data_IF_937480459226
#
_entry.id   IF_937480459226
#
_cell.length_a   1.000
_cell.length_b   1.000
_cell.length_c   1.000
_cell.angle_alpha   90.00
_cell.angle_beta   90.00
_cell.angle_gamma   90.00
#
_symmetry.space_group_name_H-M   'P 1'
#
loop_
_entity.id
_entity.type
_entity.pdbx_description
1 polymer ?
#
# COMPACT_ATOMS: atom_id res chain seq x y z
N UNK A 1 72.41 -11.97 28.80
CA UNK A 1 71.42 -12.86 27.64
C UNK A 1 70.33 -13.00 28.55
N UNK A 2 69.00 -12.61 27.88
CA UNK A 2 67.40 -12.88 28.93
C UNK A 2 67.89 -14.57 28.82
N UNK A 3 67.29 -14.93 29.85
CA UNK A 3 67.12 -16.41 29.87
C UNK A 3 65.74 -16.82 29.19
N UNK A 4 66.13 -17.52 28.33
CA UNK A 4 64.99 -18.22 26.84
C UNK A 4 64.35 -19.16 27.80
N UNK A 5 65.13 -20.18 28.96
CA UNK A 5 63.75 -20.73 29.83
C UNK A 5 62.39 -19.98 30.55
N UNK A 6 63.02 -18.78 30.99
CA UNK A 6 62.07 -18.27 31.40
C UNK A 6 60.60 -17.51 29.88
N UNK A 7 61.34 -17.31 29.28
CA UNK A 7 60.25 -16.87 27.87
C UNK A 7 59.71 -18.37 27.52
N UNK A 8 59.79 -19.57 27.68
CA UNK A 8 59.40 -20.36 27.19
C UNK A 8 58.06 -20.64 27.65
N UNK A 9 58.55 -20.62 29.41
CA UNK A 9 57.58 -21.27 30.35
C UNK A 9 56.80 -20.19 30.51
N UNK A 10 56.73 -18.66 30.08
CA UNK A 10 55.86 -17.75 29.63
C UNK A 10 54.93 -17.94 29.11
N UNK A 11 55.34 -18.48 27.40
CA UNK A 11 54.85 -18.38 25.96
C UNK A 11 53.70 -19.76 26.51
N UNK A 12 54.30 -20.95 27.59
CA UNK A 12 53.42 -22.24 27.81
C UNK A 12 52.39 -22.08 28.52
N UNK A 13 52.52 -21.25 29.86
CA UNK A 13 51.67 -20.65 30.46
C UNK A 13 50.34 -19.57 29.91
N UNK A 14 50.74 -18.99 29.09
CA UNK A 14 49.88 -18.03 27.99
C UNK A 14 49.12 -18.80 27.15
N UNK A 15 49.81 -19.84 26.44
CA UNK A 15 48.45 -21.02 25.84
C UNK A 15 47.76 -21.51 26.24
N UNK A 16 48.11 -22.35 27.61
CA UNK A 16 47.59 -22.42 28.23
C UNK A 16 46.07 -22.16 29.29
N UNK A 17 46.38 -21.03 29.49
CA UNK A 17 45.24 -19.89 29.72
C UNK A 17 44.52 -19.40 28.88
N UNK A 18 44.99 -19.25 27.60
CA UNK A 18 44.06 -19.21 26.87
C UNK A 18 43.28 -20.21 26.23
N UNK A 19 43.74 -21.28 25.50
CA UNK A 19 43.03 -22.22 25.75
C UNK A 19 41.91 -22.70 26.90
N UNK A 20 42.15 -22.62 27.55
CA UNK A 20 40.92 -22.73 29.17
C UNK A 20 39.95 -21.79 29.22
N UNK A 21 40.35 -20.37 28.67
CA UNK A 21 39.42 -19.17 28.50
C UNK A 21 38.59 -19.65 27.39
N UNK A 22 38.79 -20.11 26.67
CA UNK A 22 38.46 -20.55 25.36
C UNK A 22 37.44 -21.28 25.28
N UNK A 23 38.07 -22.14 25.95
CA UNK A 23 36.84 -24.01 26.43
C UNK A 23 35.46 -23.42 27.52
N UNK A 24 35.75 -22.12 28.56
CA UNK A 24 35.00 -21.75 28.89
C UNK A 24 33.83 -20.58 28.45
N UNK A 25 34.51 -20.54 27.24
CA UNK A 25 33.80 -19.26 26.48
C UNK A 25 32.57 -20.22 25.29
N UNK A 26 33.09 -21.29 25.17
CA UNK A 26 32.47 -22.69 24.36
C UNK A 26 31.40 -23.17 25.12
N UNK A 27 31.63 -23.43 26.19
CA UNK A 27 30.91 -23.88 27.30
C UNK A 27 29.90 -23.21 27.58
N UNK A 28 30.31 -21.93 27.72
CA UNK A 28 28.61 -20.73 28.15
C UNK A 28 28.26 -20.64 26.87
N UNK A 29 28.87 -20.42 25.73
CA UNK A 29 27.83 -20.22 24.10
C UNK A 29 26.69 -21.47 24.03
N UNK A 30 27.81 -22.63 23.97
CA UNK A 30 26.85 -23.97 24.22
C UNK A 30 25.32 -23.52 25.21
N UNK A 31 25.44 -23.47 26.43
CA UNK A 31 24.85 -23.32 27.54
C UNK A 31 23.45 -22.18 27.15
N UNK A 32 23.81 -21.08 26.29
CA UNK A 32 23.00 -20.02 26.23
C UNK A 32 22.53 -20.57 24.76
N UNK A 33 22.86 -21.67 24.05
CA UNK A 33 21.75 -22.12 22.37
C UNK A 33 20.65 -23.02 22.95
N UNK A 34 21.51 -23.90 24.31
CA UNK A 34 20.16 -25.05 24.96
C UNK A 34 19.15 -23.81 25.25
N UNK A 35 19.18 -22.92 26.26
CA UNK A 35 18.40 -21.93 26.72
C UNK A 35 17.55 -21.41 25.35
N UNK A 36 18.56 -20.98 24.72
CA UNK A 36 17.44 -20.47 23.55
C UNK A 36 16.51 -21.28 22.83
N UNK A 37 16.71 -22.58 22.56
CA UNK A 37 16.58 -23.66 21.83
C UNK A 37 15.32 -24.26 22.58
N UNK A 38 14.95 -24.28 24.29
CA UNK A 38 14.55 -24.64 25.11
C UNK A 38 13.36 -23.34 25.16
N UNK A 39 13.78 -22.28 24.96
CA UNK A 39 12.50 -21.01 25.36
C UNK A 39 11.52 -21.24 23.69
N UNK A 40 12.50 -21.67 22.64
CA UNK A 40 12.13 -21.36 21.74
C UNK A 40 10.54 -22.21 21.67
N UNK A 41 11.24 -23.97 21.89
CA UNK A 41 10.31 -24.63 21.91
C UNK A 41 8.99 -24.28 22.79
N UNK A 42 9.00 -23.97 23.87
CA UNK A 42 8.21 -23.35 24.89
C UNK A 42 7.04 -22.51 24.32
N UNK A 43 7.53 -21.40 23.69
CA UNK A 43 6.89 -20.60 22.72
C UNK A 43 6.01 -21.29 21.75
N UNK A 44 7.02 -21.82 21.15
CA UNK A 44 5.91 -22.67 19.87
C UNK A 44 4.61 -23.89 20.21
N UNK A 45 5.21 -24.13 21.79
CA UNK A 45 4.55 -25.18 22.69
C UNK A 45 2.96 -24.35 23.39
N UNK A 46 3.21 -23.25 23.37
CA UNK A 46 2.10 -21.62 23.71
C UNK A 46 1.51 -21.32 23.15
N UNK A 47 1.86 -21.03 21.73
CA UNK A 47 1.35 -20.92 20.25
C UNK A 47 0.14 -22.16 19.53
N UNK A 48 0.47 -23.61 19.55
CA UNK A 48 0.09 -24.37 19.19
C UNK A 48 -1.36 -24.84 20.38
N UNK A 49 -1.55 -24.64 21.50
CA UNK A 49 -2.33 -24.37 22.49
C UNK A 49 -3.27 -23.34 22.57
N UNK A 50 -2.78 -21.52 22.23
CA UNK A 50 -3.79 -20.68 22.36
C UNK A 50 -4.44 -20.82 20.53
N UNK A 51 -3.74 -21.46 19.40
CA UNK A 51 -4.42 -21.78 17.99
C UNK A 51 -5.35 -22.77 18.38
N UNK A 52 -5.10 -23.93 19.16
CA UNK A 52 -6.50 -24.82 19.42
C UNK A 52 -6.89 -24.43 20.27
N UNK A 53 -7.21 -23.41 21.28
CA UNK A 53 -7.75 -22.75 21.69
C UNK A 53 -9.00 -22.27 21.10
N UNK A 54 -8.59 -20.92 20.02
CA UNK A 54 -8.91 -20.59 19.47
C UNK A 54 -10.13 -21.29 18.23
N UNK A 55 -9.45 -22.62 17.45
CA UNK A 55 -10.11 -23.44 16.51
C UNK A 55 -11.05 -23.96 17.17
N UNK A 56 -11.09 -24.64 18.41
CA UNK A 56 -11.90 -24.78 19.03
C UNK A 56 -13.43 -23.56 19.39
N UNK A 57 -13.10 -22.59 20.09
CA UNK A 57 -13.66 -21.49 19.91
C UNK A 57 -14.43 -20.73 18.91
N UNK A 58 -13.95 -21.26 17.82
CA UNK A 58 -14.53 -20.64 16.43
C UNK A 58 -15.69 -22.28 15.65
N UNK A 59 -14.87 -23.38 15.76
CA UNK A 59 -16.00 -24.64 15.60
C UNK A 59 -17.27 -24.39 16.77
N UNK A 60 -17.31 -24.04 17.99
CA UNK A 60 -18.26 -23.96 19.07
C UNK A 60 -19.14 -22.97 18.68
N UNK A 61 -18.65 -21.42 17.89
CA UNK A 61 -19.17 -20.61 17.19
C UNK A 61 -19.86 -20.74 16.38
N UNK A 62 -19.31 -21.74 15.27
CA UNK A 62 -19.73 -22.11 13.72
C UNK A 62 -21.31 -23.06 14.02
N UNK A 63 -20.66 -24.02 14.95
CA UNK A 63 -21.79 -24.71 15.21
C UNK A 63 -23.39 -24.13 16.03
N UNK A 64 -23.41 -22.84 17.28
CA UNK A 64 -24.20 -22.08 17.51
C UNK A 64 -24.49 -21.50 16.22
N UNK A 65 -23.86 -20.63 15.38
CA UNK A 65 -24.79 -20.26 14.19
C UNK A 65 -25.37 -21.09 13.03
N UNK A 66 -24.83 -22.14 12.96
CA UNK A 66 -26.05 -23.38 12.44
C UNK A 66 -26.96 -23.76 13.14
N UNK A 67 -26.81 -23.38 14.77
CA UNK A 67 -27.95 -23.94 15.44
C UNK A 67 -29.09 -22.76 15.50
N UNK A 68 -28.62 -21.82 15.87
CA UNK A 68 -29.30 -20.38 15.16
C UNK A 68 -30.25 -20.06 13.94
N UNK A 69 -29.01 -20.27 13.00
CA UNK A 69 -29.74 -20.62 11.98
C UNK A 69 -30.55 -21.26 11.26
N UNK A 70 -31.29 -22.86 12.07
CA UNK A 70 -31.83 -23.83 12.57
C UNK A 70 -33.19 -23.58 12.95
N UNK A 71 -32.68 -22.56 14.14
CA UNK A 71 -34.24 -22.39 14.34
C UNK A 71 -35.20 -20.94 14.16
N UNK A 72 -34.19 -20.23 12.50
CA UNK A 72 -34.88 -19.14 12.08
C UNK A 72 -35.48 -19.91 10.70
N UNK A 73 -35.04 -20.63 9.97
CA UNK A 73 -35.16 -21.21 8.32
C UNK A 73 -36.26 -22.37 8.83
N UNK A 74 -37.32 -22.70 7.87
CA UNK A 74 -38.22 -23.62 7.71
C UNK A 74 -37.13 -24.99 7.01
N UNK A 75 -37.59 -25.92 7.87
CA UNK A 75 -36.94 -27.39 6.82
C UNK A 75 -36.84 -27.45 5.35
N UNK A 76 -37.79 -26.65 4.88
CA UNK A 76 -37.56 -26.93 3.43
C UNK A 76 -36.99 -25.68 2.81
N UNK A 77 -36.82 -24.54 3.64
CA UNK A 77 -35.46 -23.83 3.32
C UNK A 77 -34.18 -24.13 3.32
N UNK A 78 -33.83 -24.52 4.47
CA UNK A 78 -32.78 -25.55 4.52
C UNK A 78 -32.20 -26.64 3.85
N UNK A 79 -33.27 -27.39 3.10
CA UNK A 79 -33.08 -28.16 2.08
C UNK A 79 -32.48 -27.81 1.02
N UNK A 80 -33.29 -26.44 0.57
CA UNK A 80 -32.90 -25.75 -0.58
C UNK A 80 -31.76 -24.62 -0.48
N UNK A 81 -31.28 -24.57 0.81
CA UNK A 81 -30.13 -24.00 1.13
C UNK A 81 -29.01 -24.85 1.10
N UNK A 82 -29.11 -25.97 1.47
CA UNK A 82 -28.28 -27.39 1.15
C UNK A 82 -27.90 -28.07 -0.29
N UNK A 83 -28.74 -28.15 -0.70
CA UNK A 83 -29.29 -28.22 -2.02
C UNK A 83 -28.54 -26.84 -2.95
N UNK A 84 -28.26 -25.87 -3.04
CA UNK A 84 -28.10 -24.47 -3.56
C UNK A 84 -26.28 -24.75 -3.47
N UNK A 85 -26.16 -25.26 -1.93
CA UNK A 85 -24.59 -24.61 -1.51
C UNK A 85 -24.17 -26.27 -2.03
N UNK A 86 -24.13 -27.37 -2.06
CA UNK A 86 -23.82 -28.52 -2.89
C UNK A 86 -23.89 -28.16 -4.10
N UNK A 87 -24.78 -27.51 -5.09
CA UNK A 87 -24.78 -27.07 -6.68
C UNK A 87 -23.52 -25.89 -6.36
N UNK A 88 -23.46 -24.82 -5.63
CA UNK A 88 -22.21 -23.98 -5.92
C UNK A 88 -20.94 -25.08 -5.40
N UNK A 89 -20.77 -25.68 -4.50
CA UNK A 89 -19.51 -26.19 -4.51
C UNK A 89 -19.36 -27.88 -5.29
N UNK A 90 -20.39 -28.23 -6.16
CA UNK A 90 -20.11 -28.92 -7.44
C UNK A 90 -19.62 -27.98 -8.61
N UNK A 91 -20.25 -26.88 -8.57
CA UNK A 91 -20.02 -25.54 -9.71
C UNK A 91 -18.38 -25.32 -9.35
N UNK A 92 -17.58 -25.05 -8.22
CA UNK A 92 -16.36 -24.44 -8.24
C UNK A 92 -15.64 -25.85 -8.22
N UNK A 93 -16.03 -27.53 -7.70
CA UNK A 93 -15.07 -28.54 -8.14
C UNK A 93 -15.39 -28.57 -9.69
N UNK A 94 -15.82 -28.58 -10.50
CA UNK A 94 -15.98 -28.20 -12.04
C UNK A 94 -14.92 -27.74 -12.41
N UNK A 95 -15.15 -26.38 -12.00
CA UNK A 95 -14.69 -24.94 -12.42
C UNK A 95 -13.17 -25.52 -12.13
N UNK A 96 -12.70 -25.83 -11.02
CA UNK A 96 -11.42 -26.39 -10.42
C UNK A 96 -10.73 -27.40 -11.34
N UNK A 97 -11.84 -28.12 -11.35
CA UNK A 97 -11.35 -29.56 -12.41
C UNK A 97 -10.66 -28.82 -13.56
N UNK A 98 -11.73 -27.96 -14.39
CA UNK A 98 -11.63 -27.65 -15.63
C UNK A 98 -10.25 -26.95 -16.13
N UNK A 99 -10.39 -25.99 -15.04
CA UNK A 99 -8.80 -25.00 -14.91
C UNK A 99 -7.73 -26.24 -14.30
N UNK A 100 -7.71 -27.62 -13.84
CA UNK A 100 -6.66 -28.18 -13.87
C UNK A 100 -6.27 -29.23 -15.13
N UNK A 101 -7.09 -29.29 -16.07
CA UNK A 101 -7.11 -29.61 -17.26
C UNK A 101 -6.92 -28.95 -18.27
N UNK A 102 -7.16 -27.02 -18.43
CA UNK A 102 -6.14 -26.57 -18.84
C UNK A 102 -4.66 -25.86 -18.73
N UNK A 103 -3.73 -26.14 -19.59
CA UNK A 103 -2.25 -26.30 -19.25
C UNK A 103 -2.34 -24.72 -18.93
N UNK A 104 -0.86 -24.19 -18.00
CA UNK A 104 -0.92 -22.95 -17.51
C UNK A 104 -1.54 -21.58 -18.69
N UNK A 105 -1.06 -21.56 -19.85
CA UNK A 105 -1.64 -20.90 -20.75
C UNK A 105 -3.11 -20.82 -21.31
N UNK A 106 -3.64 -22.07 -21.33
CA UNK A 106 -5.33 -22.17 -21.01
C UNK A 106 -5.88 -21.65 -20.14
N UNK A 107 -5.46 -22.08 -19.04
CA UNK A 107 -6.02 -20.98 -17.23
C UNK A 107 -6.01 -19.40 -17.64
N UNK A 108 -4.73 -19.15 -18.38
CA UNK A 108 -4.37 -17.44 -18.63
C UNK A 108 -5.65 -16.83 -19.25
N UNK A 109 -5.80 -17.35 -20.80
CA UNK A 109 -6.90 -17.00 -22.10
C UNK A 109 -8.29 -16.82 -21.23
N UNK A 110 -8.52 -17.92 -20.54
CA UNK A 110 -10.39 -17.65 -20.03
C UNK A 110 -10.33 -16.94 -18.47
N UNK A 111 -9.41 -17.00 -18.12
CA UNK A 111 -9.58 -16.07 -16.82
C UNK A 111 -9.56 -14.35 -17.56
N UNK A 112 -8.34 -14.15 -18.16
CA UNK A 112 -7.75 -12.95 -19.01
C UNK A 112 -8.01 -12.40 -20.20
N UNK A 113 -9.56 -12.98 -20.75
CA UNK A 113 -9.89 -12.74 -22.24
C UNK A 113 -10.10 -11.44 -22.58
N UNK A 114 -9.34 -10.70 -23.75
CA UNK A 114 -9.76 -9.57 -24.13
C UNK A 114 -9.88 -8.34 -23.97
N UNK A 115 -10.31 -8.27 -22.14
CA UNK A 115 -10.71 -6.39 -21.62
C UNK A 115 -9.79 -6.40 -20.69
N UNK A 116 -8.58 -7.21 -20.36
CA UNK A 116 -7.57 -7.35 -19.14
C UNK A 116 -6.43 -6.06 -19.85
N UNK A 117 -6.63 -5.40 -20.89
CA UNK A 117 -5.64 -4.60 -21.29
C UNK A 117 -5.10 -3.54 -20.24
N UNK A 118 -6.13 -3.03 -19.33
CA UNK A 118 -6.82 -1.97 -18.00
C UNK A 118 -6.68 -2.49 -16.69
N UNK A 119 -6.42 -3.76 -16.29
CA UNK A 119 -5.47 -4.68 -15.42
C UNK A 119 -3.71 -4.78 -15.30
N UNK A 120 -3.59 -4.59 -16.28
CA UNK A 120 -2.31 -4.59 -16.60
C UNK A 120 -1.54 -3.58 -16.39
N UNK A 121 -2.08 -2.12 -16.34
CA UNK A 121 -1.49 -1.10 -15.60
C UNK A 121 -1.19 -0.37 -14.32
N UNK A 122 -1.74 -0.78 -13.83
CA UNK A 122 -1.80 -1.08 -12.07
C UNK A 122 -1.32 -1.98 -11.45
N UNK A 123 -0.84 -3.01 -11.96
CA UNK A 123 -0.36 -4.65 -11.76
C UNK A 123 1.70 -4.39 -11.67
N UNK A 124 1.25 -3.85 -13.20
CA UNK A 124 2.65 -3.52 -14.06
C UNK A 124 3.18 -2.59 -12.69
N UNK A 125 2.70 -1.69 -11.98
CA UNK A 125 3.07 -0.42 -11.50
C UNK A 125 3.74 -0.99 -10.21
N UNK A 126 3.77 -2.50 -9.70
CA UNK A 126 3.89 -3.02 -9.03
C UNK A 126 5.14 -4.68 -9.32
N UNK A 127 4.44 -5.37 -10.10
CA UNK A 127 5.56 -6.67 -10.87
C UNK A 127 5.86 -6.92 -11.96
N UNK A 128 7.06 -5.83 -12.21
CA UNK A 128 7.77 -5.95 -12.76
C UNK A 128 9.07 -6.94 -12.20
N UNK A 129 9.24 -7.92 -12.04
CA UNK A 129 9.93 -8.75 -12.60
C UNK A 129 10.28 -9.44 -13.66
N UNK A 130 10.96 -8.95 -14.08
CA UNK A 130 11.56 -9.54 -15.80
C UNK A 130 10.61 -9.77 -16.38
N UNK A 131 9.92 -9.37 -17.23
CA UNK A 131 10.08 -9.59 -18.77
C UNK A 131 10.53 -9.23 -19.58
N UNK A 132 11.71 -9.82 -20.01
CA UNK A 132 13.09 -10.26 -20.94
C UNK A 132 12.61 -10.00 -22.15
N UNK A 133 12.10 -8.91 -22.28
CA UNK A 133 12.24 -8.12 -23.43
C UNK A 133 13.59 -7.28 -23.60
N UNK A 134 14.51 -7.59 -24.33
CA UNK A 134 15.71 -6.90 -24.88
C UNK A 134 15.46 -5.18 -25.20
N UNK A 135 14.14 -4.87 -25.00
CA UNK A 135 14.32 -3.42 -25.21
C UNK A 135 15.36 -2.60 -24.25
N UNK A 136 16.33 -2.66 -24.87
CA UNK A 136 17.14 -1.47 -23.84
C UNK A 136 16.63 -0.64 -22.90
N UNK A 137 17.13 -0.90 -21.82
CA UNK A 137 16.36 -0.36 -20.64
C UNK A 137 16.75 0.92 -20.22
N UNK A 138 16.36 2.03 -20.98
CA UNK A 138 16.52 3.38 -20.61
C UNK A 138 17.32 3.90 -19.94
N UNK A 139 18.49 3.64 -19.18
CA UNK A 139 18.69 4.24 -18.26
C UNK A 139 18.35 6.00 -17.89
N UNK A 140 17.45 5.93 -16.66
CA UNK A 140 17.19 7.14 -16.26
C UNK A 140 18.01 8.10 -16.26
N UNK A 141 18.33 8.64 -17.60
CA UNK A 141 19.51 9.89 -17.29
C UNK A 141 18.30 11.64 -17.14
N UNK A 142 19.28 12.78 -17.10
CA UNK A 142 19.25 14.05 -16.97
C UNK A 142 17.99 14.58 -18.17
N UNK A 143 18.34 14.09 -18.98
CA UNK A 143 17.32 14.50 -20.26
C UNK A 143 15.97 13.80 -20.18
N UNK A 144 16.00 12.67 -20.24
CA UNK A 144 14.69 11.90 -20.10
C UNK A 144 13.76 12.57 -18.63
N UNK A 145 14.54 12.47 -17.12
CA UNK A 145 14.42 13.08 -16.65
C UNK A 145 13.41 15.05 -16.63
N UNK A 146 13.62 15.65 -17.42
CA UNK A 146 13.25 16.67 -18.18
C UNK A 146 12.11 16.36 -19.01
N UNK A 147 12.40 15.69 -20.01
CA UNK A 147 10.63 15.31 -20.86
C UNK A 147 9.84 14.66 -20.09
N UNK A 148 10.51 13.69 -18.56
CA UNK A 148 9.32 13.37 -17.60
C UNK A 148 8.71 14.84 -16.73
N UNK A 149 9.19 15.70 -16.18
CA UNK A 149 9.30 17.20 -15.97
C UNK A 149 7.96 17.70 -17.29
N UNK A 150 7.99 17.64 -18.30
CA UNK A 150 7.16 18.47 -19.28
C UNK A 150 5.79 17.51 -19.49
N UNK A 151 6.11 16.24 -19.87
CA UNK A 151 4.60 15.43 -19.60
C UNK A 151 3.96 15.52 -18.27
N UNK A 152 4.55 15.73 -16.84
CA UNK A 152 4.21 15.93 -15.46
C UNK A 152 3.23 17.65 -15.87
N UNK A 153 3.56 18.68 -16.38
CA UNK A 153 3.75 19.76 -16.43
C UNK A 153 2.31 19.90 -17.34
N UNK A 154 2.26 19.38 -18.68
CA UNK A 154 1.17 19.07 -19.55
C UNK A 154 -0.24 18.11 -19.23
N UNK A 155 0.28 17.26 -17.98
CA UNK A 155 -1.33 16.97 -17.74
C UNK A 155 -1.71 17.27 -16.22
N UNK A 156 -0.83 18.42 -15.22
CA UNK A 156 -1.27 19.53 -14.61
C UNK A 156 -2.21 20.48 -14.89
N UNK A 157 -1.74 20.76 -16.72
CA UNK A 157 -2.39 21.83 -16.97
C UNK A 157 -3.75 21.46 -17.55
N UNK A 158 -3.58 20.19 -17.79
CA UNK A 158 -4.70 19.03 -18.88
C UNK A 158 -5.96 19.39 -17.66
N UNK A 159 -5.37 19.00 -16.36
CA UNK A 159 -6.46 18.48 -15.40
C UNK A 159 -7.12 19.70 -15.07
N UNK A 160 -6.29 20.85 -14.68
CA UNK A 160 -7.02 22.21 -14.52
C UNK A 160 -7.67 22.53 -15.71
N UNK A 161 -7.95 22.29 -16.83
CA UNK A 161 -8.93 22.32 -17.70
C UNK A 161 -10.31 21.82 -17.59
N UNK A 162 -10.40 20.39 -16.79
CA UNK A 162 -11.70 19.80 -16.66
C UNK A 162 -12.76 19.86 -16.03
N UNK A 163 -13.79 20.08 -16.52
CA UNK A 163 -15.52 21.05 -15.67
C UNK A 163 -14.80 20.42 -14.24
N UNK A 164 -15.65 20.92 -13.24
CA UNK A 164 -15.40 20.90 -12.14
C UNK A 164 -16.79 21.22 -11.26
N UNK A 165 -17.35 20.65 -10.64
CA UNK A 165 -18.67 21.14 -9.18
C UNK A 165 -17.91 21.70 -8.13
N UNK A 166 -18.85 23.46 -8.22
CA UNK A 166 -18.59 24.52 -7.25
C UNK A 166 -18.24 23.97 -5.98
N UNK A 167 -17.33 24.52 -5.00
CA UNK A 167 -17.16 23.93 -3.77
C UNK A 167 -18.14 23.88 -2.81
N UNK A 168 -18.80 23.74 -1.92
CA UNK A 168 -20.31 23.29 -1.15
C UNK A 168 -19.51 23.32 0.00
N UNK A 169 -20.23 24.45 1.19
CA UNK A 169 -20.06 24.50 2.62
C UNK A 169 -20.19 22.42 3.12
N UNK A 170 -19.36 22.57 4.24
CA UNK A 170 -19.84 20.80 4.84
C UNK A 170 -20.12 21.53 6.64
N UNK A 171 -21.01 20.94 7.10
CA UNK A 171 -21.13 21.02 8.43
C UNK A 171 -20.37 19.99 9.17
N UNK A 172 -19.62 20.34 10.65
CA UNK A 172 -19.20 19.10 10.97
C UNK A 172 -19.44 17.69 10.95
N UNK A 173 -21.01 18.07 11.36
CA UNK A 173 -21.80 16.51 11.40
C UNK A 173 -22.23 15.86 10.24
N UNK A 174 -21.74 17.00 9.09
CA UNK A 174 -22.48 16.70 7.28
C UNK A 174 -22.26 15.03 6.95
N UNK A 175 -23.42 13.81 6.76
CA UNK A 175 -23.19 12.48 6.44
C UNK A 175 -22.22 12.90 4.94
N UNK A 176 -21.96 13.96 4.48
CA UNK A 176 -21.19 13.93 3.15
C UNK A 176 -19.65 14.08 3.26
N UNK A 177 -18.74 14.04 4.38
CA UNK A 177 -17.82 13.85 5.21
C UNK A 177 -17.76 12.25 4.54
N UNK A 178 -18.47 11.50 4.82
CA UNK A 178 -17.98 10.10 4.73
C UNK A 178 -17.62 9.65 3.46
N UNK A 179 -19.03 10.01 2.29
CA UNK A 179 -18.51 9.91 1.15
C UNK A 179 -17.18 10.71 0.48
N UNK A 180 -16.92 11.63 0.89
CA UNK A 180 -16.06 12.76 0.49
C UNK A 180 -14.97 11.68 0.72
N UNK A 181 -14.41 10.94 2.23
CA UNK A 181 -13.59 10.12 2.77
C UNK A 181 -13.02 9.18 1.94
N UNK A 182 -14.29 8.40 1.16
CA UNK A 182 -14.22 7.31 0.50
C UNK A 182 -13.71 7.84 -0.80
N UNK A 183 -14.17 8.93 -1.73
CA UNK A 183 -13.79 9.42 -2.45
C UNK A 183 -12.21 10.12 -2.24
N UNK A 184 -11.38 10.16 -1.51
CA UNK A 184 -10.55 10.00 -1.61
C UNK A 184 -9.07 9.32 -2.05
N UNK A 185 -9.79 7.88 -2.16
CA UNK A 185 -9.11 6.75 -2.54
C UNK A 185 -9.66 6.62 -4.17
N UNK A 186 -10.00 7.53 -4.62
CA UNK A 186 -10.60 7.42 -6.41
C UNK A 186 -9.85 7.01 -7.28
N UNK A 187 -8.86 8.01 -7.12
CA UNK A 187 -7.21 7.18 -8.01
C UNK A 187 -6.97 6.13 -8.13
N UNK A 188 -6.58 5.58 -6.86
CA UNK A 188 -6.43 4.29 -6.70
C UNK A 188 -7.40 3.41 -6.78
N UNK A 189 -8.80 3.39 -6.72
CA UNK A 189 -9.92 2.68 -6.87
C UNK A 189 -10.02 2.47 -8.39
N UNK A 190 -9.93 3.60 -8.74
CA UNK A 190 -10.19 3.49 -10.67
C UNK A 190 -9.22 2.80 -11.11
N UNK A 191 -7.98 2.89 -11.06
CA UNK A 191 -7.05 2.21 -11.28
C UNK A 191 -6.85 0.91 -11.51
N UNK A 192 -7.55 0.28 -10.14
CA UNK A 192 -7.81 -1.28 -9.10
C UNK A 192 -9.44 -1.81 -9.67
N UNK A 193 -9.48 -0.88 -10.18
CA UNK A 193 -11.38 -1.68 -10.42
C UNK A 193 -11.98 -1.54 -9.40
N UNK A 194 -11.84 -0.98 -8.47
CA UNK A 194 -12.66 -0.77 -7.23
C UNK A 194 -13.94 -0.42 -6.97
N UNK A 195 -14.98 -0.90 -6.57
CA UNK A 195 -16.33 0.23 -6.11
C UNK A 195 -15.60 0.92 -5.40
N UNK A 196 -16.26 2.35 -5.56
CA UNK A 196 -16.11 3.16 -4.43
C UNK A 196 -17.55 3.75 -4.11
N UNK A 197 -18.83 3.20 -4.49
CA UNK A 197 -20.48 3.47 -3.34
C UNK A 197 -20.14 3.44 -2.11
N UNK A 198 -19.11 2.81 -1.29
CA UNK A 198 -19.00 2.24 0.00
C UNK A 198 -17.88 1.85 0.68
N UNK A 199 -17.90 1.64 1.60
CA UNK A 199 -15.97 1.19 2.49
C UNK A 199 -15.59 0.00 1.79
N UNK A 200 -16.31 -1.13 1.80
CA UNK A 200 -16.16 -2.11 0.95
C UNK A 200 -15.34 -1.98 -0.70
N UNK A 201 -14.40 -2.22 -0.94
CA UNK A 201 -13.86 -1.89 -2.07
C UNK A 201 -14.30 -3.27 -3.77
N UNK A 202 -14.91 -4.32 -3.04
CA UNK A 202 -15.19 -5.16 -3.79
C UNK A 202 -16.14 -6.68 -3.33
N UNK A 203 -16.68 -7.58 -3.57
CA UNK A 203 -16.93 -8.83 -3.16
C UNK A 203 -16.33 -8.89 -2.27
N UNK A 204 -16.96 -9.91 -0.75
CA UNK A 204 -16.08 -10.22 -0.33
C UNK A 204 -16.13 -12.53 -0.50
N UNK A 205 -15.17 -11.77 -1.59
CA UNK A 205 -15.02 -13.51 -2.11
C UNK A 205 -13.41 -13.82 -1.76
N UNK A 206 -13.34 -15.35 -1.43
CA UNK A 206 -11.47 -15.35 -0.66
C UNK A 206 -10.80 -14.98 -1.67
N UNK A 207 -10.51 -15.42 -3.46
CA UNK A 207 -10.26 -15.39 -4.45
C UNK A 207 -9.89 -13.56 -4.61
N UNK A 208 -10.63 -12.36 -4.15
CA UNK A 208 -10.73 -11.14 -4.12
C UNK A 208 -9.69 -10.70 -2.57
N UNK A 209 -10.07 -11.30 -2.19
CA UNK A 209 -9.62 -10.93 -0.20
C UNK A 209 -7.90 -11.12 -0.85
N UNK A 210 -7.77 -12.69 -1.13
CA UNK A 210 -5.92 -13.33 -1.57
C UNK A 210 -5.74 -11.91 -2.39
N UNK A 211 -6.44 -11.71 -3.29
CA UNK A 211 -5.69 -10.63 -4.08
C UNK A 211 -5.30 -9.34 -3.60
N UNK A 212 -6.18 -8.85 -2.91
CA UNK A 212 -5.90 -7.62 -2.06
C UNK A 212 -4.58 -8.08 -0.90
N UNK A 213 -4.75 -8.82 -0.11
CA UNK A 213 -3.42 -9.42 0.37
C UNK A 213 -2.35 -9.29 -0.18
N UNK A 214 -2.15 -10.12 -1.42
CA UNK A 214 -1.04 -9.99 -2.14
C UNK A 214 -0.42 -9.03 -2.29
N UNK A 215 -1.37 -7.74 -2.86
CA UNK A 215 -0.80 -6.21 -3.44
C UNK A 215 -0.64 -5.52 -1.78
N UNK A 216 -1.06 -5.59 -1.35
CA UNK A 216 -0.70 -4.71 -0.30
C UNK A 216 0.78 -5.36 0.47
N UNK A 217 0.89 -6.32 0.81
CA UNK A 217 1.74 -6.95 1.06
C UNK A 217 3.02 -7.09 0.15
N UNK A 218 3.00 -7.46 -1.03
CA UNK A 218 4.30 -7.24 -2.47
C UNK A 218 4.82 -5.48 -2.18
N UNK A 219 3.65 -4.49 -2.59
CA UNK A 219 3.78 -3.49 -2.60
C UNK A 219 3.89 -2.59 -1.81
N UNK A 220 3.41 -2.92 -0.77
CA UNK A 220 3.77 -2.01 0.61
C UNK A 220 4.74 -2.47 1.75
N UNK A 221 4.86 -3.48 1.83
CA UNK A 221 5.50 -4.68 2.86
C UNK A 221 4.49 -4.57 4.16
N UNK A 222 3.38 -4.55 3.95
CA UNK A 222 2.30 -4.53 5.42
C UNK A 222 1.32 -5.74 5.43
N UNK A 223 1.57 -6.77 6.59
CA UNK A 223 1.44 -8.40 6.43
C UNK A 223 0.24 -8.13 7.90
N UNK A 224 0.09 -7.14 8.64
CA UNK A 224 -0.84 -7.05 9.51
C UNK A 224 -1.60 -5.61 9.83
N UNK A 225 -2.47 -5.48 10.64
CA UNK A 225 -2.83 -4.17 11.34
C UNK A 225 -1.54 -3.70 11.83
N UNK A 226 -0.89 -3.97 12.43
CA UNK A 226 0.27 -2.83 12.85
C UNK A 226 0.80 -1.85 12.17
N UNK A 227 1.16 -2.57 10.93
CA UNK A 227 2.45 -1.92 9.95
C UNK A 227 0.94 -1.18 9.23
N UNK A 228 0.15 -1.81 8.75
CA UNK A 228 -0.83 -0.66 8.13
C UNK A 228 -1.76 0.46 9.21
N UNK A 229 -1.52 0.19 10.40
CA UNK A 229 -1.68 2.01 11.10
C UNK A 229 -0.65 2.39 11.20
N UNK A 230 0.65 1.65 11.08
CA UNK A 230 1.62 2.64 10.86
C UNK A 230 2.30 3.51 9.75
N UNK A 231 1.48 2.55 8.85
CA UNK A 231 2.09 3.37 7.46
C UNK A 231 1.03 4.32 7.43
N UNK A 232 -0.21 4.13 7.49
CA UNK A 232 -0.90 5.20 7.68
C UNK A 232 -1.08 6.74 8.66
N UNK A 233 -0.15 6.21 9.97
CA UNK A 233 0.00 7.18 10.57
C UNK A 233 0.87 8.29 9.98
N UNK A 234 2.07 7.82 9.38
CA UNK A 234 3.08 7.83 8.40
C UNK A 234 2.72 9.06 7.60
N UNK A 235 1.82 8.16 6.69
CA UNK A 235 1.30 8.98 5.23
C UNK A 235 0.40 10.27 5.84
N UNK A 236 -0.05 10.18 7.14
CA UNK A 236 -0.75 11.07 7.36
C UNK A 236 -0.49 12.49 8.42
N UNK A 237 0.92 12.37 8.84
CA UNK A 237 1.41 13.29 9.30
C UNK A 237 3.10 13.91 8.59
N UNK A 238 3.50 12.56 8.15
CA UNK A 238 4.93 13.01 7.67
C UNK A 238 4.94 12.85 6.04
N UNK A 239 5.17 11.58 5.46
CA UNK A 239 4.74 10.86 4.08
C UNK A 239 5.91 11.94 3.26
N UNK A 240 5.26 11.81 1.84
CA UNK A 240 5.76 12.77 0.97
C UNK A 240 5.87 14.90 1.28
N UNK A 241 5.11 15.18 1.87
CA UNK A 241 4.90 16.09 2.40
C UNK A 241 6.63 16.51 3.14
N UNK A 242 6.98 15.75 3.90
CA UNK A 242 7.96 16.04 4.83
C UNK A 242 8.94 15.77 3.92
N UNK A 243 9.33 14.46 3.08
CA UNK A 243 10.42 14.30 2.28
C UNK A 243 10.60 15.31 1.27
N UNK A 244 9.44 16.21 0.34
CA UNK A 244 9.86 17.29 -0.14
C UNK A 244 9.88 18.76 0.72
N UNK A 245 9.67 18.87 1.78
CA UNK A 245 10.31 19.65 2.37
C UNK A 245 12.11 19.35 2.92
N UNK A 246 12.48 18.55 3.19
CA UNK A 246 13.81 17.91 3.56
C UNK A 246 14.71 18.30 1.84
N UNK A 247 13.61 17.66 0.73
CA UNK A 247 14.28 18.30 -0.70
C UNK A 247 14.95 19.74 -0.95
N UNK A 248 13.61 20.37 -0.32
CA UNK A 248 13.47 21.90 -1.02
C UNK A 248 14.79 22.58 -0.18
N UNK A 249 14.96 21.93 0.74
CA UNK A 249 16.14 23.00 1.99
C UNK A 249 17.33 22.19 1.38
N UNK A 250 17.67 21.15 1.47
CA UNK A 250 18.96 20.60 0.97
C UNK A 250 19.72 21.26 -0.17
N UNK A 251 21.10 21.39 -0.26
CA UNK A 251 21.89 22.65 -0.85
C UNK A 251 22.38 21.63 -1.94
N UNK A 252 22.60 20.48 -1.57
CA UNK A 252 23.47 19.16 -2.44
C UNK A 252 22.48 18.04 -1.80
N UNK A 253 22.23 17.34 -2.95
CA UNK A 253 21.64 15.06 -2.41
C UNK A 253 22.72 15.13 -1.43
N UNK A 254 23.63 15.17 -1.36
CA UNK A 254 24.19 14.35 -0.52
C UNK A 254 24.38 15.21 1.17
N UNK A 255 23.49 15.84 1.55
CA UNK A 255 22.91 16.31 3.08
C UNK A 255 21.96 15.61 2.83
N UNK A 256 21.13 15.07 1.87
CA UNK A 256 20.24 14.10 2.43
C UNK A 256 20.43 12.87 2.30
N UNK A 257 21.58 12.60 1.92
CA UNK A 257 22.20 10.84 2.19
C UNK A 257 22.48 10.56 3.66
N UNK A 258 22.08 9.68 4.13
CA UNK A 258 22.49 8.99 5.16
C UNK A 258 23.82 8.49 5.02
N UNK A 259 24.55 8.10 6.29
CA UNK A 259 26.34 7.45 6.29
C UNK A 259 25.67 6.23 5.62
N UNK A 260 26.62 5.86 4.82
CA UNK A 260 26.68 3.92 4.59
C UNK A 260 25.82 3.95 3.36
N UNK A 261 25.09 4.82 2.76
CA UNK A 261 24.07 4.50 1.48
C UNK A 261 25.40 4.45 0.44
N UNK A 262 24.64 3.30 -0.17
CA UNK A 262 25.43 2.74 -2.06
C UNK A 262 25.25 4.01 -2.99
N UNK A 263 25.59 3.32 -4.33
CA UNK A 263 25.72 4.56 -5.37
C UNK A 263 23.79 4.36 -6.12
N UNK A 264 23.16 3.34 -5.73
CA UNK A 264 21.95 3.49 -5.93
C UNK A 264 20.80 4.60 -5.41
N UNK A 265 21.14 4.39 -3.91
CA UNK A 265 20.31 5.00 -3.38
C UNK A 265 20.68 6.65 -3.37
N UNK A 266 21.57 6.72 -3.44
CA UNK A 266 22.54 8.22 -3.81
C UNK A 266 22.01 8.81 -5.32
N UNK A 267 21.63 7.67 -6.11
CA UNK A 267 21.26 8.14 -7.05
C UNK A 267 19.63 8.93 -6.90
N UNK A 268 18.72 7.75 -6.31
CA UNK A 268 17.78 8.01 -6.21
C UNK A 268 17.35 9.41 -5.68
N UNK A 269 18.27 9.90 -4.53
CA UNK A 269 18.15 11.01 -3.99
C UNK A 269 17.92 11.88 -4.91
N UNK A 270 19.29 11.74 -5.64
CA UNK A 270 19.54 12.75 -6.60
C UNK A 270 18.52 13.11 -7.85
N UNK A 271 18.32 12.11 -8.08
CA UNK A 271 16.76 11.95 -9.11
C UNK A 271 15.66 12.96 -8.24
N UNK A 272 15.09 12.46 -7.44
CA UNK A 272 14.12 13.38 -6.22
C UNK A 272 14.57 14.59 -6.13
N UNK A 273 15.85 15.08 -5.81
CA UNK A 273 16.48 16.34 -4.84
C UNK A 273 16.28 17.07 -6.63
N UNK A 274 17.08 16.62 -7.87
CA UNK A 274 16.72 17.47 -8.99
C UNK A 274 14.96 17.95 -9.34
N UNK A 275 14.01 16.80 -9.32
CA UNK A 275 12.74 16.82 -9.46
C UNK A 275 12.25 18.01 -8.43
N UNK A 276 12.58 17.90 -7.20
CA UNK A 276 12.07 19.60 -6.29
C UNK A 276 12.52 20.55 -6.08
N UNK A 277 14.12 20.24 -6.58
CA UNK A 277 14.79 22.00 -7.32
C UNK A 277 14.20 22.82 -8.40
N UNK A 278 13.36 21.72 -9.34
CA UNK A 278 12.96 21.83 -10.27
C UNK A 278 11.23 22.90 -10.46
N UNK A 279 10.76 22.10 -9.42
CA UNK A 279 9.07 22.45 -9.04
C UNK A 279 9.29 23.69 -7.72
N UNK A 280 9.97 23.20 -6.55
CA UNK A 280 10.05 24.19 -5.36
C UNK A 280 9.42 25.85 -5.36
N UNK A 281 10.01 26.60 -6.52
CA UNK A 281 9.26 27.38 -6.73
C UNK A 281 7.83 27.69 -6.95
N UNK A 282 7.24 26.96 -7.61
CA UNK A 282 5.86 26.61 -8.15
C UNK A 282 4.78 25.78 -7.05
N UNK A 283 5.63 24.74 -6.33
CA UNK A 283 5.10 23.81 -5.52
C UNK A 283 5.79 23.58 -4.44
N UNK A 284 4.95 24.59 -3.14
CA UNK A 284 5.64 23.80 -1.44
C UNK A 284 5.28 22.76 -1.29
N UNK A 285 5.49 22.00 -0.18
CA UNK A 285 5.27 20.87 0.37
C UNK A 285 4.23 20.76 0.68
N UNK A 286 3.09 21.26 1.25
CA UNK A 286 1.57 21.28 1.25
C UNK A 286 0.82 20.56 0.00
N UNK A 287 2.19 20.57 -1.62
CA UNK A 287 0.90 20.12 -2.84
C UNK A 287 1.04 18.76 -2.43
N UNK A 288 1.82 18.18 -1.61
CA UNK A 288 1.38 16.39 -1.81
C UNK A 288 0.64 16.07 -0.76
N UNK A 289 -0.32 16.91 -0.30
CA UNK A 289 -1.37 16.44 0.50
C UNK A 289 -2.24 15.37 0.13
N UNK A 290 -2.19 15.50 -1.23
CA UNK A 290 -3.48 14.68 -2.20
C UNK A 290 -2.58 13.34 -2.45
N UNK A 291 -1.30 13.35 -2.77
CA UNK A 291 -0.64 11.86 -3.06
C UNK A 291 -0.23 10.97 -1.64
N UNK A 292 -0.55 11.99 -0.56
CA UNK A 292 -0.40 10.98 1.05
C UNK A 292 -1.79 10.55 1.21
N UNK A 293 -2.45 11.69 1.26
CA UNK A 293 -3.73 11.17 1.61
C UNK A 293 -4.56 10.17 0.82
N UNK A 294 -4.83 10.16 -0.48
CA UNK A 294 -5.47 9.61 -1.09
C UNK A 294 -4.43 7.52 -1.00
N UNK A 295 -3.50 7.64 -0.61
CA UNK A 295 -2.92 6.67 -0.40
C UNK A 295 -3.20 6.15 1.11
N UNK A 296 -3.51 7.13 1.84
CA UNK A 296 -3.63 6.62 3.21
C UNK A 296 -5.12 6.11 3.34
N UNK A 297 -6.38 7.01 2.53
CA UNK A 297 -7.30 6.83 2.36
C UNK A 297 -7.88 5.26 1.45
N UNK A 298 -7.20 4.53 0.96
CA UNK A 298 -7.10 3.30 0.25
C UNK A 298 -6.41 2.43 1.09
N UNK A 299 -5.47 2.55 1.31
CA UNK A 299 -4.91 1.68 2.82
C UNK A 299 -5.90 1.61 3.72
N UNK A 300 -6.50 3.03 4.48
CA UNK A 300 -7.36 2.30 5.20
C UNK A 300 -8.76 1.47 5.04
N UNK A 301 -9.32 1.94 3.52
CA UNK A 301 -10.19 1.23 3.20
C UNK A 301 -10.24 -0.54 2.53
N UNK A 302 -8.63 -0.97 2.47
CA UNK A 302 -8.18 -2.31 2.16
C UNK A 302 -8.41 -2.79 3.47
N UNK A 303 -7.91 -1.94 4.63
CA UNK A 303 -7.62 -2.64 6.15
C UNK A 303 -8.90 -3.21 6.46
N UNK A 304 -9.85 -2.15 6.56
CA UNK A 304 -11.17 -2.69 6.31
C UNK A 304 -11.80 -3.94 5.82
N UNK A 305 -11.48 -3.88 4.42
CA UNK A 305 -12.04 -4.71 3.66
C UNK A 305 -11.28 -6.92 4.20
N UNK A 306 -9.74 -6.34 4.25
CA UNK A 306 -9.25 -7.35 5.00
C UNK A 306 -9.56 -7.81 6.49
N UNK A 307 -10.05 -7.40 6.92
CA UNK A 307 -10.75 -7.49 8.51
C UNK A 307 -9.67 -6.67 9.18
N UNK A 308 -8.32 -6.31 8.87
CA UNK A 308 -7.16 -5.85 9.63
C UNK A 308 -7.71 -4.45 11.13
N UNK A 309 -8.82 -3.77 10.26
CA UNK A 309 -9.55 -2.70 11.03
C UNK A 309 -10.92 -2.48 11.26
N UNK A 310 -11.38 -2.36 11.63
CA UNK A 310 -13.16 -2.29 12.42
C UNK A 310 -13.48 -1.34 11.03
N UNK A 311 -14.72 -0.88 10.63
CA UNK A 311 -15.39 0.08 9.97
C UNK A 311 -15.29 1.36 10.57
N UNK A 312 -15.61 1.03 12.21
CA UNK A 312 -15.65 2.51 13.28
C UNK A 312 -13.91 3.06 12.66
N UNK A 313 -12.71 2.22 12.69
CA UNK A 313 -11.51 2.75 12.79
C UNK A 313 -11.54 3.68 11.28
N UNK A 314 -11.60 2.80 10.24
CA UNK A 314 -11.44 3.11 8.72
C UNK A 314 -12.30 4.70 8.45
N UNK A 315 -13.73 4.57 9.55
CA UNK A 315 -14.53 5.96 8.89
C UNK A 315 -13.73 7.21 10.07
N UNK A 316 -13.27 6.57 11.38
CA UNK A 316 -12.25 7.95 11.90
C UNK A 316 -10.92 7.98 11.29
N UNK A 317 -10.56 7.48 10.29
CA UNK A 317 -9.36 7.58 9.80
C UNK A 317 -9.50 8.40 8.03
N UNK A 318 -10.45 7.77 7.88
CA UNK A 318 -10.88 8.88 6.69
C UNK A 318 -11.77 9.89 7.06
N UNK A 319 -12.45 10.23 8.11
CA UNK A 319 -12.51 11.55 8.57
C UNK A 319 -11.51 12.39 9.26
N UNK A 320 -10.06 12.02 9.68
CA UNK A 320 -9.20 13.24 9.68
C UNK A 320 -8.73 13.46 8.38
N UNK A 321 -8.56 12.13 7.51
CA UNK A 321 -7.98 12.59 6.24
C UNK A 321 -8.47 13.36 4.84
N UNK A 322 -9.94 13.44 5.76
CA UNK A 322 -11.10 14.46 4.51
C UNK A 322 -10.63 16.20 5.34
N UNK A 323 -10.63 16.38 6.33
CA UNK A 323 -10.29 17.27 7.07
C UNK A 323 -8.94 17.57 7.10
N UNK A 324 -7.66 16.86 6.84
CA UNK A 324 -6.35 17.23 6.25
C UNK A 324 -6.30 17.62 4.84
N UNK A 325 -7.25 16.98 3.74
CA UNK A 325 -7.13 17.90 2.69
C UNK A 325 -7.93 18.59 2.65
N UNK A 326 -9.00 18.74 3.12
CA UNK A 326 -9.97 20.35 2.82
C UNK A 326 -9.52 21.67 3.36
N UNK A 327 -8.57 21.08 4.45
CA UNK A 327 -7.92 22.46 4.86
C UNK A 327 -6.77 22.76 3.68
N UNK A 328 -6.13 21.61 3.39
CA UNK A 328 -4.72 21.71 2.72
C UNK A 328 -4.72 21.87 0.73
N UNK A 329 -6.15 21.70 0.45
CA UNK A 329 -6.17 21.90 -0.85
C UNK A 329 -7.67 22.10 -1.11
N UNK A 330 -7.99 22.48 -2.24
CA UNK A 330 -9.91 23.39 -2.37
C UNK A 330 -10.14 22.82 -3.75
N UNK A 331 -9.53 21.62 -4.31
CA UNK A 331 -10.39 21.18 -5.19
C UNK A 331 -10.14 19.77 -5.30
N UNK A 332 -10.95 18.69 -6.25
CA UNK A 332 -10.53 18.12 -6.81
C UNK A 332 -9.65 17.58 -8.06
N UNK A 333 -9.67 18.62 -8.72
CA UNK A 333 -8.46 19.39 -9.66
C UNK A 333 -7.15 19.39 -9.04
N UNK A 334 -7.21 20.26 -8.18
CA UNK A 334 -6.51 20.11 -6.96
C UNK A 334 -5.56 18.62 -6.54
N UNK A 335 -6.62 17.98 -5.49
CA UNK A 335 -6.35 16.86 -5.54
C UNK A 335 -5.27 15.62 -6.69
N UNK A 336 -6.24 15.83 -7.94
CA UNK A 336 -5.47 15.22 -8.53
C UNK A 336 -4.38 15.16 -9.22
N UNK A 337 -3.89 16.87 -9.47
CA UNK A 337 -2.75 17.23 -9.58
C UNK A 337 -1.89 16.93 -9.04
N UNK A 338 -2.56 17.27 -7.39
CA UNK A 338 -0.99 16.65 -5.92
C UNK A 338 -0.33 15.19 -5.88
N UNK A 339 -1.60 14.52 -6.62
CA UNK A 339 -1.35 13.12 -6.49
C UNK A 339 -0.66 12.52 -7.65
N UNK A 340 -0.85 13.52 -8.70
CA UNK A 340 0.01 13.31 -10.19
C UNK A 340 1.38 13.81 -9.77
N UNK A 341 1.29 14.39 -9.45
CA UNK A 341 2.57 15.23 -8.75
C UNK A 341 3.80 14.34 -7.69
N UNK A 342 2.73 13.70 -6.68
CA UNK A 342 3.60 12.99 -6.09
C UNK A 342 3.55 11.67 -7.00
N UNK A 343 3.45 11.29 -7.69
CA UNK A 343 3.29 9.59 -8.58
C UNK A 343 4.65 10.00 -9.09
N UNK A 344 4.82 11.02 -10.36
CA UNK A 344 5.91 11.16 -10.78
C UNK A 344 6.92 11.16 -10.00
N UNK A 345 7.07 11.91 -8.94
CA UNK A 345 8.42 11.72 -7.72
C UNK A 345 8.51 10.16 -7.06
N UNK A 346 7.83 10.01 -7.64
CA UNK A 346 7.68 8.18 -7.00
C UNK A 346 8.61 7.30 -7.58
N UNK A 347 8.06 7.43 -9.25
CA UNK A 347 8.89 7.01 -10.19
C UNK A 347 10.22 7.40 -10.70
N UNK A 348 10.68 8.25 -10.38
CA UNK A 348 11.70 8.87 -10.38
C UNK A 348 12.65 8.55 -9.62
N UNK A 349 12.23 8.57 -7.92
CA UNK A 349 12.84 7.89 -6.83
C UNK A 349 13.12 6.69 -6.94
N UNK A 350 12.28 5.53 -7.55
CA UNK A 350 12.37 4.34 -7.95
C UNK A 350 13.59 4.22 -9.37
N UNK A 351 13.44 4.88 -10.04
CA UNK A 351 14.44 4.81 -11.18
C UNK A 351 13.58 4.21 -12.49
N UNK A 352 12.23 4.47 -12.65
CA UNK A 352 11.79 3.54 -13.63
C UNK A 352 10.51 4.62 -14.04
N UNK A 353 12.07 5.03 -15.62
CA UNK A 353 11.75 6.24 -16.10
C UNK A 353 10.80 5.53 -17.59
N UNK A 354 10.64 4.20 -17.79
CA UNK A 354 10.06 3.15 -18.85
C UNK A 354 9.04 3.78 -18.62
N UNK A 355 8.24 3.28 -17.36
CA UNK A 355 7.17 3.52 -17.11
C UNK A 355 6.16 4.53 -16.61
N UNK A 356 7.11 5.67 -16.25
CA UNK A 356 6.47 6.93 -15.93
C UNK A 356 5.86 7.46 -16.19
N UNK A 357 5.53 7.58 -17.76
CA UNK A 357 4.54 8.45 -18.80
C UNK A 357 3.06 7.22 -18.82
N UNK A 358 3.17 5.95 -19.22
CA UNK A 358 1.72 5.78 -18.87
C UNK A 358 1.48 5.50 -17.88
N UNK A 359 2.29 5.05 -16.38
CA UNK A 359 1.61 5.74 -15.29
C UNK A 359 0.92 6.79 -14.83
N UNK A 360 1.46 7.72 -15.18
CA UNK A 360 1.05 9.20 -15.32
C UNK A 360 -0.22 9.31 -16.26
N UNK A 361 -0.75 8.58 -17.07
CA UNK A 361 -1.36 8.34 -17.96
C UNK A 361 -2.68 7.81 -17.31
N UNK A 362 -2.34 6.37 -16.89
CA UNK A 362 -3.28 6.22 -15.88
C UNK A 362 -3.82 6.68 -14.89
N UNK A 363 -3.30 7.66 -14.32
CA UNK A 363 -3.68 8.48 -12.86
C UNK A 363 -4.55 9.64 -13.14
N UNK A 364 -3.87 9.99 -14.57
CA UNK A 364 -4.67 11.34 -15.61
C UNK A 364 -6.27 10.92 -15.65
N UNK A 365 -6.50 9.64 -16.02
CA UNK A 365 -7.47 9.13 -17.02
C UNK A 365 -8.60 9.01 -15.60
N UNK A 366 -7.88 8.12 -14.79
CA UNK A 366 -8.91 7.99 -13.45
C UNK A 366 -9.44 9.31 -12.85
N UNK A 367 -8.44 10.17 -12.73
CA UNK A 367 -8.77 11.32 -12.68
C UNK A 367 -9.69 12.26 -13.53
N UNK A 368 -9.85 11.88 -14.60
CA UNK A 368 -10.63 12.86 -15.85
C UNK A 368 -12.28 12.24 -15.89
N UNK A 369 -11.72 10.34 -15.50
CA UNK A 369 -13.11 9.60 -15.15
C UNK A 369 -14.16 10.01 -14.26
N UNK A 370 -12.89 10.11 -12.86
CA UNK A 370 -14.17 11.09 -11.66
C UNK A 370 -14.08 12.30 -11.64
N UNK A 371 -14.26 13.08 -12.45
CA UNK A 371 -14.11 14.73 -12.97
C UNK A 371 -15.26 14.69 -13.58
N UNK A 372 -15.19 13.68 -14.66
CA UNK A 372 -16.42 14.08 -15.79
C UNK A 372 -17.55 12.66 -16.34
N UNK A 373 -16.82 11.69 -15.77
CA UNK A 373 -18.11 10.09 -15.79
C UNK A 373 -17.08 9.84 -17.18
N UNK A 374 -17.10 8.29 -17.64
CA UNK A 374 -16.77 7.65 -18.15
C UNK A 374 -18.32 6.84 -19.08
N UNK A 375 -17.47 6.09 -19.83
CA UNK A 375 -18.78 5.24 -20.84
C UNK A 375 -20.08 4.82 -20.26
N UNK A 376 -19.72 4.48 -18.94
CA UNK A 376 -20.75 3.53 -18.07
C UNK A 376 -21.33 4.11 -16.99
N UNK A 377 -20.89 5.17 -16.67
CA UNK A 377 -21.13 6.38 -15.40
C UNK A 377 -21.18 7.56 -16.30
N UNK A 378 -22.73 7.90 -16.31
CA UNK A 378 -23.15 9.40 -16.87
C UNK A 378 -22.86 10.40 -16.24
N UNK A 379 -22.49 10.09 -14.76
CA UNK A 379 -21.10 11.44 -14.09
C UNK A 379 -20.66 11.18 -13.21
N UNK A 380 -19.28 11.79 -13.18
CA UNK A 380 -18.12 11.20 -12.40
C UNK A 380 -18.62 11.20 -11.06
N UNK A 381 -18.13 10.18 -9.86
CA UNK A 381 -18.55 10.49 -8.77
C UNK A 381 -17.39 11.70 -7.94
N UNK A 382 -16.26 12.39 -8.40
CA UNK A 382 -16.55 13.73 -7.99
C UNK A 382 -16.67 14.65 -8.00
N UNK A 383 -17.74 14.45 -9.23
CA UNK A 383 -18.91 15.75 -9.53
C UNK A 383 -20.46 15.51 -8.46
N UNK A 384 -20.14 14.09 -8.22
CA UNK A 384 -21.39 14.31 -7.05
C UNK A 384 -21.14 14.42 -5.67
N UNK A 385 -19.90 14.88 -5.56
CA UNK A 385 -19.50 14.92 -4.23
C UNK A 385 -18.67 16.46 -4.56
N UNK A 386 -19.09 17.21 -4.47
CA UNK A 386 -18.64 18.58 -4.51
C UNK A 386 -17.69 18.81 -3.38
N UNK A 387 -16.36 19.50 -3.99
CA UNK A 387 -15.20 19.57 -2.74
C UNK A 387 -15.65 20.30 -1.65
N UNK A 388 -15.31 20.44 -0.48
CA UNK A 388 -16.16 21.00 1.13
C UNK A 388 -15.36 22.69 0.71
N UNK A 389 -15.83 23.65 0.91
CA UNK A 389 -15.16 25.29 1.07
C UNK A 389 -15.37 24.93 2.31
N UNK A 390 -13.77 25.33 2.74
CA UNK A 390 -13.65 25.77 4.32
C UNK A 390 -13.11 27.40 4.11
N UNK A 391 -13.96 27.43 5.30
CA UNK A 391 -13.74 29.20 5.93
C UNK A 391 -13.26 29.39 6.10
N UNK A 392 -11.78 30.48 5.90
CA UNK A 392 -10.60 31.08 7.09
C UNK A 392 -11.08 31.69 7.46
N UNK A 393 -12.06 31.35 8.51
CA UNK A 393 -12.46 32.46 9.73
C UNK A 393 -13.01 30.96 10.90
N UNK A 394 -11.94 31.64 12.11
CA UNK A 394 -12.48 30.98 12.95
C UNK A 394 -11.13 29.69 13.73
N UNK A 395 -10.02 29.57 14.14
CA UNK A 395 -9.05 29.30 15.12
C UNK A 395 -8.05 30.98 15.40
N UNK A 396 -8.97 31.64 16.07
CA UNK A 396 -8.32 32.62 16.84
C UNK A 396 -9.04 32.43 18.47
N UNK A 397 -8.59 31.41 18.89
CA UNK A 397 -8.79 31.58 21.06
C UNK A 397 -7.38 31.01 20.99
#
# INVERSE_FOLDING_TARGET
MPDIEELMKRAEAARDAASQQLKESMEKSQKIAENIESDAEKAAEQQEVEEQSSANIDAANQQRQVEILGQLFSPETMAQMAANQELIQAEVARQVSNYAALGVEGMMDQLFGEDMGIISAALETLAMEEEDDEDEMQELDQAREEELYQVLENKLAWLDTLPESEPIQYTKEDPQWGRFGILLSGIISTVNDHELSGMDVEEHIPVLEQKIVSLVRRSWGINGRSELLDTIHYLSQEGYILRYQAYCEAETPEELAEEGIDEEELASISRGWRFVQHFKDRYGPNFLIGWDVGRAAMLARWGYYLGWITEGEAVGILWELSQKAAKGLHSWREFAQSYLFGGMMWKLLCGDGASAESYLGYLADAATDLLTGNSDMDEGQWRDCPWPETHKTEFNV
#
